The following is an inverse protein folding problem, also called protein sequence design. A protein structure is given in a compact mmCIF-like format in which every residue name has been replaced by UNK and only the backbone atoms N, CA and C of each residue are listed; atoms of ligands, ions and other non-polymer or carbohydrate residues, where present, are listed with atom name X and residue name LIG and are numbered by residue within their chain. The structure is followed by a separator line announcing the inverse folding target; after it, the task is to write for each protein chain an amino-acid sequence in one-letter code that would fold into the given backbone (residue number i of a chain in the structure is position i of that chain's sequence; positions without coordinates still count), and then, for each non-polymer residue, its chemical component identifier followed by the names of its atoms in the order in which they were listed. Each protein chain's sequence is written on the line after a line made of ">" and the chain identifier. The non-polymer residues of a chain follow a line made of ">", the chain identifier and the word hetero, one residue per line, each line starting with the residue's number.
data_IF_032801719386
#
_entry.id   IF_032801719386
#
_cell.length_a   1.000
_cell.length_b   1.000
_cell.length_c   1.000
_cell.angle_alpha   90.00
_cell.angle_beta   90.00
_cell.angle_gamma   90.00
#
_symmetry.space_group_name_H-M   'P 1'
#
loop_
_entity.id
_entity.type
_entity.pdbx_description
1 polymer ?
#
# COMPACT_ATOMS: atom_id res chain seq x y z
N UNK A 1 -7.46 -22.44 -29.76
CA UNK A 1 -7.34 -20.89 -29.58
C UNK A 1 -6.05 -21.35 -28.50
N UNK A 2 -5.09 -20.32 -28.96
CA UNK A 2 -3.98 -20.07 -28.05
C UNK A 2 -4.17 -19.29 -26.58
N UNK A 3 -3.61 -20.53 -26.17
CA UNK A 3 -3.63 -20.42 -24.39
C UNK A 3 -2.39 -19.31 -23.76
N UNK A 4 -3.29 -18.27 -23.32
CA UNK A 4 -2.53 -16.97 -23.05
C UNK A 4 -1.48 -17.59 -22.12
N UNK A 5 -0.20 -17.07 -21.99
CA UNK A 5 1.28 -17.10 -20.85
C UNK A 5 0.46 -16.23 -19.88
N UNK A 6 0.80 -16.98 -18.88
CA UNK A 6 0.56 -16.36 -17.23
C UNK A 6 0.68 -15.17 -17.36
N UNK A 7 1.78 -14.26 -17.37
CA UNK A 7 2.06 -13.01 -17.05
C UNK A 7 0.96 -12.31 -18.15
N UNK A 8 0.23 -12.73 -19.52
CA UNK A 8 -0.81 -11.70 -19.97
C UNK A 8 -2.26 -12.43 -19.54
N UNK A 9 -2.02 -13.64 -18.26
CA UNK A 9 -4.06 -13.90 -17.47
C UNK A 9 -3.64 -12.89 -16.51
N UNK A 10 -2.33 -12.85 -15.72
CA UNK A 10 -2.21 -11.72 -14.19
C UNK A 10 -2.62 -10.18 -14.81
N UNK A 11 -2.06 -10.00 -15.87
CA UNK A 11 -2.01 -8.75 -16.40
C UNK A 11 -3.64 -8.16 -16.75
N UNK A 12 -4.26 -9.21 -17.76
CA UNK A 12 -5.67 -9.22 -17.96
C UNK A 12 -6.73 -9.43 -16.58
N UNK A 13 -6.40 -9.75 -15.65
CA UNK A 13 -7.37 -10.22 -14.43
C UNK A 13 -7.16 -8.27 -13.72
N UNK A 14 -5.85 -8.01 -13.45
CA UNK A 14 -5.30 -6.94 -12.66
C UNK A 14 -6.23 -5.50 -13.50
N UNK A 15 -6.32 -5.65 -14.88
CA UNK A 15 -6.98 -4.92 -15.87
C UNK A 15 -8.55 -4.70 -15.95
N UNK A 16 -9.01 -6.12 -15.43
CA UNK A 16 -10.64 -6.27 -15.65
C UNK A 16 -11.19 -6.11 -13.83
N UNK A 17 -10.27 -5.73 -13.11
CA UNK A 17 -11.07 -5.56 -11.86
C UNK A 17 -11.10 -4.56 -11.57
N UNK A 18 -12.66 -4.11 -11.30
CA UNK A 18 -13.48 -3.39 -10.75
C UNK A 18 -13.71 -3.40 -9.25
N UNK A 19 -13.70 -1.87 -8.68
CA UNK A 19 -14.82 -2.34 -7.11
C UNK A 19 -16.01 -2.94 -7.17
N UNK A 20 -17.05 -2.80 -7.97
CA UNK A 20 -18.23 -3.23 -7.81
C UNK A 20 -17.97 -4.76 -8.30
N UNK A 21 -16.42 -5.63 -8.50
CA UNK A 21 -17.21 -6.83 -8.74
C UNK A 21 -16.60 -7.40 -7.21
N UNK A 22 -16.04 -6.51 -6.41
CA UNK A 22 -15.70 -7.09 -4.76
C UNK A 22 -16.51 -7.12 -4.06
N UNK A 23 -16.62 -8.69 -3.30
CA UNK A 23 -17.69 -9.10 -2.24
C UNK A 23 -17.83 -8.22 -1.07
N UNK A 24 -18.88 -7.79 -0.53
CA UNK A 24 -19.02 -6.69 0.28
C UNK A 24 -18.40 -6.83 1.71
N UNK A 25 -18.14 -8.70 1.62
CA UNK A 25 -17.22 -8.87 3.19
C UNK A 25 -15.51 -8.29 2.73
N UNK A 26 -15.16 -8.45 1.44
CA UNK A 26 -13.94 -8.12 1.09
C UNK A 26 -13.24 -6.70 0.95
N UNK A 27 -14.51 -5.76 0.78
CA UNK A 27 -14.56 -4.62 0.98
C UNK A 27 -14.35 -3.95 2.37
N UNK A 28 -14.61 -4.89 3.12
CA UNK A 28 -15.04 -4.96 4.45
C UNK A 28 -13.47 -5.09 5.29
N UNK A 29 -12.90 -6.17 4.54
CA UNK A 29 -11.62 -6.41 5.14
C UNK A 29 -10.52 -5.49 4.36
N UNK A 30 -10.79 -5.22 3.74
CA UNK A 30 -10.04 -4.20 2.93
C UNK A 30 -9.73 -2.71 3.91
N UNK A 31 -10.68 -2.19 3.99
CA UNK A 31 -10.85 -1.43 4.94
C UNK A 31 -10.26 -1.50 6.72
N UNK A 32 -10.35 -2.51 7.11
CA UNK A 32 -9.69 -3.04 7.96
C UNK A 32 -8.33 -2.65 8.13
N UNK A 33 -7.90 -3.87 7.01
CA UNK A 33 -6.09 -3.63 6.72
C UNK A 33 -5.90 -2.59 6.30
N UNK A 34 -6.05 -1.77 5.88
CA UNK A 34 -6.01 0.38 5.71
C UNK A 34 -5.57 0.53 7.76
N UNK A 35 -6.70 0.73 8.28
CA UNK A 35 -7.25 0.99 9.14
C UNK A 35 -5.89 0.08 10.36
N UNK A 36 -5.28 -0.87 9.98
CA UNK A 36 -4.23 -1.39 10.64
C UNK A 36 -2.91 -1.13 10.81
N UNK A 37 -2.55 -0.81 9.22
CA UNK A 37 -1.46 -0.58 8.61
C UNK A 37 -1.16 0.63 9.06
N UNK A 38 -2.58 1.70 9.36
CA UNK A 38 -2.02 2.73 9.50
C UNK A 38 -1.99 2.77 11.26
N UNK A 39 -2.32 1.94 11.99
CA UNK A 39 -2.42 1.84 13.24
C UNK A 39 -0.55 1.60 14.01
N UNK A 40 -0.27 0.76 13.09
CA UNK A 40 1.00 -0.27 12.90
C UNK A 40 1.84 1.17 12.84
N UNK A 41 1.42 2.14 11.67
CA UNK A 41 2.40 3.05 11.10
C UNK A 41 2.79 4.17 12.61
N UNK A 42 1.54 4.64 12.88
CA UNK A 42 1.32 5.48 13.78
C UNK A 42 2.03 4.87 15.02
N UNK A 43 1.90 3.99 15.34
CA UNK A 43 2.73 3.11 16.54
C UNK A 43 4.29 3.34 16.34
N UNK A 44 5.04 3.21 15.07
CA UNK A 44 6.16 2.90 14.94
C UNK A 44 6.71 4.74 14.81
N UNK A 45 6.02 5.82 14.67
CA UNK A 45 6.46 6.93 14.12
C UNK A 45 7.70 7.49 14.88
N UNK A 46 8.00 7.09 16.15
CA UNK A 46 8.84 7.22 17.06
C UNK A 46 10.31 6.07 16.89
N UNK A 47 10.19 5.17 16.15
CA UNK A 47 11.44 4.53 15.96
C UNK A 47 11.92 5.04 15.26
N UNK A 48 13.38 3.90 15.37
CA UNK A 48 14.47 4.87 15.06
C UNK A 48 14.67 4.88 13.13
N UNK A 49 14.55 2.99 12.75
CA UNK A 49 14.61 3.03 11.45
C UNK A 49 12.89 4.05 10.77
N UNK A 50 11.77 4.31 11.73
CA UNK A 50 11.18 5.34 10.88
C UNK A 50 11.46 6.62 10.45
N UNK A 51 12.44 7.08 11.89
CA UNK A 51 13.35 8.46 11.77
C UNK A 51 14.30 8.25 10.43
N UNK A 52 15.12 7.15 10.59
CA UNK A 52 16.17 7.28 9.17
C UNK A 52 15.38 7.41 7.95
N UNK A 53 13.81 6.46 7.50
CA UNK A 53 13.26 6.55 6.52
C UNK A 53 13.19 7.71 6.07
N UNK A 54 12.15 8.58 7.02
CA UNK A 54 11.89 10.12 6.95
C UNK A 54 12.87 10.80 6.33
N UNK A 55 13.76 11.00 7.33
CA UNK A 55 14.91 11.51 6.94
C UNK A 55 15.85 11.64 5.61
N UNK A 56 15.31 10.03 4.82
CA UNK A 56 15.78 9.81 3.35
C UNK A 56 15.12 10.50 2.53
N UNK A 57 13.68 9.96 2.57
CA UNK A 57 12.21 10.27 2.01
C UNK A 57 12.42 12.42 1.76
N UNK A 58 12.80 13.17 3.13
CA UNK A 58 13.09 14.04 2.52
C UNK A 58 14.52 14.51 1.76
N UNK A 59 14.90 14.08 1.29
CA UNK A 59 15.76 14.36 -0.17
C UNK A 59 15.28 14.52 -1.42
N UNK A 60 14.09 13.67 -1.35
CA UNK A 60 13.72 13.76 -3.14
C UNK A 60 12.09 14.54 -2.54
N UNK A 61 11.81 15.23 -3.81
CA UNK A 61 9.86 15.67 -3.91
C UNK A 61 10.13 15.64 -4.75
N UNK A 62 8.15 15.81 -5.55
CA UNK A 62 8.30 15.54 -6.93
C UNK A 62 6.70 16.44 -6.79
N UNK A 63 5.95 16.41 -8.18
CA UNK A 63 5.26 17.24 -8.09
C UNK A 63 4.26 16.32 -9.65
N UNK A 64 3.43 15.58 -9.24
CA UNK A 64 2.80 15.31 -8.24
C UNK A 64 3.78 14.50 -6.91
N UNK A 65 3.38 14.66 -5.82
CA UNK A 65 4.47 13.78 -4.62
C UNK A 65 3.31 13.19 -4.15
N UNK A 66 3.63 12.37 -2.98
CA UNK A 66 3.20 11.55 -1.95
C UNK A 66 3.61 11.71 -0.83
N UNK A 67 2.44 11.87 0.32
CA UNK A 67 2.51 12.25 1.78
C UNK A 67 3.28 11.15 2.17
N UNK A 68 4.41 11.53 3.08
CA UNK A 68 5.26 10.61 4.22
C UNK A 68 4.27 11.00 5.54
N UNK A 69 4.02 10.03 6.15
CA UNK A 69 2.95 9.72 7.29
C UNK A 69 3.92 10.43 8.54
N UNK A 70 3.67 11.07 9.32
CA UNK A 70 4.07 11.81 10.16
C UNK A 70 4.66 13.29 10.10
N UNK A 71 4.43 13.33 8.99
CA UNK A 71 5.55 14.87 8.79
C UNK A 71 4.70 15.72 8.12
N UNK A 72 3.34 15.72 7.60
CA UNK A 72 2.68 16.81 7.02
C UNK A 72 3.53 17.37 5.61
N UNK A 73 3.92 16.30 5.04
CA UNK A 73 5.13 17.25 3.61
C UNK A 73 5.02 15.66 2.45
N UNK A 74 5.26 16.00 1.71
CA UNK A 74 5.03 14.86 0.50
C UNK A 74 6.66 14.96 -0.18
N UNK A 75 6.89 13.39 -0.35
CA UNK A 75 8.18 13.38 -0.83
C UNK A 75 7.88 13.11 -3.05
N UNK A 76 8.57 12.23 -3.45
CA UNK A 76 8.49 11.95 -4.24
C UNK A 76 8.12 10.52 -4.14
N UNK A 77 6.57 9.63 -4.87
CA UNK A 77 6.28 8.44 -4.48
C UNK A 77 6.76 7.67 -4.02
N UNK A 78 7.49 6.74 -5.19
CA UNK A 78 8.59 5.94 -4.42
C UNK A 78 9.31 5.88 -3.08
N UNK A 79 9.82 7.06 -2.39
CA UNK A 79 10.28 7.27 -1.14
C UNK A 79 9.32 7.69 -0.25
N UNK A 80 8.41 8.33 -0.85
CA UNK A 80 6.68 8.36 0.58
C UNK A 80 6.53 6.75 0.89
N UNK A 81 6.77 5.87 -0.55
CA UNK A 81 6.34 4.26 -0.47
C UNK A 81 6.98 3.80 0.44
N UNK A 82 8.67 4.40 0.00
CA UNK A 82 9.34 3.52 0.88
C UNK A 82 9.17 4.09 2.69
N UNK A 83 9.49 4.92 2.87
CA UNK A 83 9.38 5.87 4.15
C UNK A 83 7.87 5.10 4.83
N UNK A 84 6.81 5.00 3.96
CA UNK A 84 5.51 4.72 4.60
C UNK A 84 5.57 3.31 4.97
N UNK A 85 6.32 2.50 4.00
CA UNK A 85 6.16 0.68 4.30
C UNK A 85 7.11 0.65 5.34
N UNK A 86 8.06 0.76 5.96
CA UNK A 86 9.34 1.21 6.85
C UNK A 86 8.06 1.11 8.17
N UNK A 87 7.56 2.03 8.34
CA UNK A 87 6.72 2.61 9.41
C UNK A 87 5.51 1.61 9.62
N UNK A 88 5.11 0.84 8.62
CA UNK A 88 3.53 -0.10 8.69
C UNK A 88 3.87 -1.47 9.14
N UNK A 89 5.69 -1.72 8.24
CA UNK A 89 6.27 -3.02 9.29
C UNK A 89 6.91 -2.79 10.22
N UNK A 90 7.45 -1.54 10.57
CA UNK A 90 8.28 -2.04 11.59
C UNK A 90 8.25 -2.58 13.06
N UNK A 91 7.08 -2.63 13.40
CA UNK A 91 6.72 -3.39 14.86
C UNK A 91 5.91 -4.64 14.44
N UNK A 92 6.08 -5.01 13.13
CA UNK A 92 5.57 -6.51 12.83
C UNK A 92 4.10 -6.88 13.73
N UNK A 93 3.33 -5.98 14.09
CA UNK A 93 1.85 -6.32 14.39
C UNK A 93 0.83 -5.65 13.03
N UNK A 94 1.25 -5.74 11.94
CA UNK A 94 0.49 -5.57 10.63
C UNK A 94 0.36 -7.42 10.51
N UNK A 95 -1.24 -7.21 9.57
CA UNK A 95 -1.18 -8.46 9.20
C UNK A 95 -0.53 -9.48 8.62
N UNK A 96 -1.49 -10.61 9.25
CA UNK A 96 -0.33 -12.03 8.50
C UNK A 96 -1.72 -12.93 8.08
N UNK A 97 -0.93 -13.40 6.96
CA UNK A 97 -1.43 -13.91 5.68
C UNK A 97 -0.69 -15.06 6.13
N UNK A 98 -2.01 -16.66 6.34
CA UNK A 98 -0.91 -18.23 6.19
C UNK A 98 -1.86 -18.45 4.93
N UNK A 99 -0.49 -18.76 3.99
CA UNK A 99 -0.87 -19.39 2.74
C UNK A 99 0.50 -20.75 2.55
N UNK A 100 0.85 -20.40 1.34
CA UNK A 100 1.50 -21.93 1.42
C UNK A 100 2.98 -21.33 2.46
N UNK A 101 3.01 -19.97 2.29
CA UNK A 101 4.26 -19.58 3.21
C UNK A 101 3.47 -18.06 3.78
N UNK A 102 4.09 -18.10 5.23
CA UNK A 102 3.04 -17.12 5.78
C UNK A 102 3.92 -15.79 5.68
N UNK A 103 3.27 -14.85 5.03
CA UNK A 103 3.37 -13.30 4.25
C UNK A 103 2.40 -12.11 5.11
N UNK A 104 2.61 -10.89 5.25
CA UNK A 104 2.59 -9.86 5.22
C UNK A 104 2.30 -9.09 3.88
N UNK A 105 0.81 -8.98 3.30
CA UNK A 105 0.38 -8.48 2.14
C UNK A 105 -0.12 -6.88 2.41
N UNK A 106 -0.49 -6.76 3.64
CA UNK A 106 -0.59 -4.86 3.70
C UNK A 106 0.87 -4.22 4.00
N UNK A 107 1.90 -4.56 3.66
CA UNK A 107 3.46 -4.36 3.24
C UNK A 107 2.91 -3.16 1.79
N UNK A 108 2.27 -3.85 1.21
CA UNK A 108 1.83 -3.23 -0.21
C UNK A 108 1.13 -1.92 0.18
N UNK A 109 0.21 -1.90 0.97
CA UNK A 109 -0.68 -0.72 1.05
C UNK A 109 0.40 0.71 0.95
N UNK A 110 1.75 0.92 1.46
CA UNK A 110 2.68 2.19 1.14
C UNK A 110 2.33 2.79 -0.23
N UNK A 111 2.41 1.58 -0.96
CA UNK A 111 2.93 1.77 -2.90
C UNK A 111 1.38 1.86 -2.98
N UNK A 112 0.32 1.39 -2.71
CA UNK A 112 -0.94 2.04 -3.15
C UNK A 112 -1.62 3.09 -2.56
N UNK A 113 -1.16 3.89 -1.20
CA UNK A 113 -1.39 4.91 -1.09
C UNK A 113 -0.70 5.94 -2.11
N UNK A 114 0.76 5.70 -2.28
CA UNK A 114 1.67 6.36 -3.14
C UNK A 114 1.04 6.85 -3.99
N UNK A 115 0.54 5.44 -4.85
CA UNK A 115 0.15 5.92 -5.97
C UNK A 115 -0.98 5.99 -6.30
N UNK A 116 -2.22 6.01 -5.55
CA UNK A 116 -3.12 6.90 -5.38
C UNK A 116 -2.88 8.08 -5.18
N UNK A 117 -2.43 9.09 -4.52
CA UNK A 117 -2.11 10.44 -3.89
C UNK A 117 -1.54 10.92 -5.56
N UNK A 118 -0.56 10.27 -6.54
CA UNK A 118 -0.29 10.66 -7.75
C UNK A 118 -1.35 10.84 -8.64
N UNK A 119 -2.27 9.93 -8.76
CA UNK A 119 -3.69 9.96 -9.83
C UNK A 119 -5.07 10.50 -9.07
N UNK A 120 -4.62 10.96 -8.24
CA UNK A 120 -5.91 11.42 -7.16
C UNK A 120 -7.29 10.44 -7.02
N UNK A 121 -6.73 9.14 -6.70
CA UNK A 121 -7.53 7.90 -6.79
C UNK A 121 -8.72 8.30 -5.42
N UNK A 122 -10.22 8.20 -5.80
CA UNK A 122 -10.62 8.00 -4.56
C UNK A 122 -10.49 6.63 -3.41
N UNK A 123 -11.32 6.56 -2.81
CA UNK A 123 -11.52 5.28 -1.33
C UNK A 123 -12.19 3.95 -2.42
N UNK A 124 -12.68 3.98 -3.24
CA UNK A 124 -13.25 2.53 -4.08
C UNK A 124 -11.74 2.30 -5.16
N UNK A 125 -10.96 2.89 -5.28
CA UNK A 125 -9.78 2.94 -6.62
C UNK A 125 -8.85 2.51 -5.58
N UNK A 126 -8.89 3.03 -4.25
CA UNK A 126 -7.93 2.14 -3.60
C UNK A 126 -8.42 0.76 -2.86
N UNK A 127 -9.54 0.89 -2.59
CA UNK A 127 -9.76 -0.63 -1.93
C UNK A 127 -9.81 -1.61 -2.98
N UNK A 128 -9.93 -1.36 -4.69
CA UNK A 128 -9.72 -1.87 -5.75
C UNK A 128 -8.59 -2.43 -5.69
N UNK A 129 -7.31 -1.28 -5.80
CA UNK A 129 -6.12 -1.49 -5.67
C UNK A 129 -5.74 -2.25 -4.86
N UNK A 130 -5.89 -2.23 -3.39
CA UNK A 130 -5.53 -3.45 -1.96
C UNK A 130 -5.80 -4.67 -2.23
N UNK A 131 -7.59 -4.94 -2.79
CA UNK A 131 -7.30 -5.85 -2.74
C UNK A 131 -6.70 -6.68 -3.97
N UNK A 132 -6.65 -6.14 -5.05
CA UNK A 132 -5.47 -6.49 -6.75
C UNK A 132 -4.20 -6.84 -5.96
N UNK A 133 -3.36 -6.29 -5.25
CA UNK A 133 -2.07 -6.56 -4.15
C UNK A 133 -2.26 -7.24 -3.34
N UNK A 134 -2.87 -8.22 -2.91
CA UNK A 134 -3.02 -8.94 -2.20
C UNK A 134 -3.45 -10.78 -2.49
#
# INVERSE_FOLDING_TARGET
>A
METLSLARRLARYALSLRFEDLPAATVHEAKRRFIDSLGCALGALSSEPGRIARRLAATASARPGATVLGTGRASSPEWAAFSNGVHIRFLDFNDTYLSREPAHPSDNLAAVMAAGELVRAGGRELLAAAVLAY
#
